data_IF_168223239005
#
_entry.id   IF_168223239005
#
_cell.length_a   1.000
_cell.length_b   1.000
_cell.length_c   1.000
_cell.angle_alpha   90.00
_cell.angle_beta   90.00
_cell.angle_gamma   90.00
#
_symmetry.space_group_name_H-M   'P 1'
#
loop_
_entity.id
_entity.type
_entity.pdbx_description
1 polymer ?
#
# COMPACT_ATOMS: atom_id res chain seq x y z
N UNK A 1 -14.94 -7.96 22.26
CA UNK A 1 -15.34 -7.60 20.84
C UNK A 1 -15.96 -6.34 20.55
N UNK A 2 -15.88 -5.32 19.91
CA UNK A 2 -16.67 -4.55 18.97
C UNK A 2 -17.75 -4.80 17.86
N UNK A 3 -18.86 -4.17 18.22
CA UNK A 3 -19.47 -4.83 17.57
C UNK A 3 -19.41 -4.72 15.46
N UNK A 4 -20.09 -5.38 15.01
CA UNK A 4 -19.27 -5.23 13.58
C UNK A 4 -19.88 -4.08 12.82
N UNK A 5 -19.27 -3.47 12.09
CA UNK A 5 -19.35 -2.14 11.73
C UNK A 5 -20.84 -2.32 10.63
N UNK A 6 -21.77 -1.83 10.54
CA UNK A 6 -22.49 -2.03 9.83
C UNK A 6 -22.72 -0.96 8.57
N UNK A 7 -22.35 -1.35 8.11
CA UNK A 7 -22.50 -0.39 6.30
C UNK A 7 -23.96 -0.05 6.23
N UNK A 8 -25.14 0.86 6.34
CA UNK A 8 -26.10 1.01 6.09
C UNK A 8 -26.66 0.69 4.90
N UNK A 9 -25.48 1.06 3.62
CA UNK A 9 -26.16 0.88 2.18
C UNK A 9 -26.09 -0.37 2.08
N UNK A 10 -25.83 -1.30 2.66
CA UNK A 10 -25.38 -2.98 2.62
C UNK A 10 -26.84 -3.49 3.28
N UNK A 11 -27.43 -2.71 4.22
CA UNK A 11 -28.48 -3.04 4.84
C UNK A 11 -29.95 -3.01 3.90
N UNK A 12 -30.05 -2.44 2.75
CA UNK A 12 -31.49 -1.96 2.37
C UNK A 12 -30.98 -2.62 0.79
N UNK A 13 -32.14 -3.32 0.38
CA UNK A 13 -32.02 -3.93 -0.74
C UNK A 13 -31.98 -2.43 -2.26
N UNK A 14 -32.76 -1.36 -2.14
CA UNK A 14 -32.75 -0.55 -2.79
C UNK A 14 -31.25 0.62 -2.87
N UNK A 15 -31.07 0.09 -1.80
CA UNK A 15 -29.14 0.84 -1.59
C UNK A 15 -28.45 0.12 -1.61
N UNK A 16 -28.72 -1.52 -2.66
CA UNK A 16 -27.50 -2.39 -2.94
C UNK A 16 -26.52 -1.93 -3.84
N UNK A 17 -25.55 -2.33 -3.28
CA UNK A 17 -23.97 -1.98 -4.13
C UNK A 17 -24.66 -2.26 -5.41
N UNK A 18 -24.20 -1.14 -6.18
CA UNK A 18 -24.19 -1.18 -8.06
C UNK A 18 -24.08 -2.16 -8.40
N UNK A 19 -24.69 -2.55 -9.83
CA UNK A 19 -23.94 -3.44 -10.40
C UNK A 19 -22.49 -3.51 -11.15
N UNK A 20 -21.98 -4.71 -10.54
CA UNK A 20 -20.02 -5.61 -10.50
C UNK A 20 -20.02 -4.71 -8.92
N UNK A 21 -20.39 -4.05 -8.30
CA UNK A 21 -19.82 -4.51 -6.57
C UNK A 21 -20.71 -5.07 -5.59
N UNK A 22 -20.23 -5.44 -4.69
CA UNK A 22 -20.72 -6.14 -3.91
C UNK A 22 -20.14 -5.29 -2.14
N UNK A 23 -21.10 -6.01 -1.37
CA UNK A 23 -20.59 -5.78 0.36
C UNK A 23 -19.67 -6.40 0.78
N UNK A 24 -18.79 -5.59 1.18
CA UNK A 24 -17.53 -6.10 1.92
C UNK A 24 -17.30 -5.25 3.37
N UNK A 25 -16.20 -5.37 3.79
CA UNK A 25 -16.02 -5.45 5.36
C UNK A 25 -15.72 -3.58 5.52
N UNK A 26 -15.86 -3.12 3.93
CA UNK A 26 -15.37 -1.12 3.94
C UNK A 26 -17.14 -0.84 3.28
N UNK A 27 -17.70 -1.72 2.93
CA UNK A 27 -18.99 -1.35 2.44
C UNK A 27 -19.25 -1.59 0.65
N UNK A 28 -19.57 -1.23 -0.25
CA UNK A 28 -19.32 -1.55 -1.80
C UNK A 28 -17.91 -1.28 -2.08
N UNK A 29 -17.91 -2.77 -2.61
CA UNK A 29 -16.20 -2.57 -3.29
C UNK A 29 -16.36 -3.52 -4.79
N UNK A 30 -15.81 -3.30 -5.82
CA UNK A 30 -16.20 -3.70 -7.43
C UNK A 30 -16.09 -4.99 -7.02
N UNK A 31 -16.34 -6.02 -7.75
CA UNK A 31 -16.42 -7.14 -8.29
C UNK A 31 -15.33 -7.32 -9.19
N UNK A 32 -13.95 -8.03 -9.22
CA UNK A 32 -13.56 -8.28 -9.86
C UNK A 32 -13.20 -9.98 -10.17
N UNK A 33 -13.73 -9.92 -11.84
CA UNK A 33 -13.74 -11.26 -12.26
C UNK A 33 -12.01 -11.36 -12.62
N UNK A 34 -12.25 -12.29 -11.23
CA UNK A 34 -10.45 -13.82 -11.38
C UNK A 34 -10.63 -13.28 -12.36
N UNK A 35 -9.23 -13.25 -12.89
CA UNK A 35 -8.85 -14.13 -14.17
C UNK A 35 -7.87 -15.53 -13.43
N UNK A 36 -8.50 -16.54 -13.69
CA UNK A 36 -8.23 -17.72 -13.22
C UNK A 36 -6.94 -17.36 -12.49
N UNK A 37 -6.50 -18.32 -11.34
CA UNK A 37 -5.45 -18.59 -10.55
C UNK A 37 -4.41 -19.39 -11.50
N UNK A 38 -3.72 -18.41 -11.97
CA UNK A 38 -2.23 -18.51 -12.34
C UNK A 38 -1.33 -18.70 -10.49
N UNK A 39 -0.70 -19.49 -10.22
CA UNK A 39 0.02 -19.05 -9.37
C UNK A 39 0.78 -17.77 -9.00
N UNK A 40 0.42 -16.79 -8.22
CA UNK A 40 1.45 -15.74 -8.39
C UNK A 40 2.82 -16.12 -7.74
N UNK A 41 3.59 -16.22 -8.25
CA UNK A 41 4.98 -16.36 -8.29
C UNK A 41 5.30 -14.39 -8.16
N UNK A 42 6.52 -14.06 -6.93
CA UNK A 42 6.73 -12.83 -6.91
C UNK A 42 7.59 -12.76 -7.54
N UNK A 43 7.81 -12.90 -9.19
CA UNK A 43 9.05 -13.03 -9.62
C UNK A 43 8.49 -13.02 -11.65
N UNK A 44 8.22 -12.05 -12.00
CA UNK A 44 7.56 -11.72 -12.69
C UNK A 44 7.77 -10.19 -13.58
N UNK A 45 9.45 -10.37 -14.04
CA UNK A 45 9.49 -9.24 -14.88
C UNK A 45 8.73 -9.29 -16.11
N UNK A 46 7.91 -8.28 -16.11
CA UNK A 46 7.53 -7.27 -17.61
C UNK A 46 8.25 -7.37 -18.72
N UNK A 47 8.52 -8.40 -19.64
CA UNK A 47 9.59 -8.58 -20.88
C UNK A 47 9.78 -7.23 -21.34
N UNK A 48 10.10 -6.41 -21.09
CA UNK A 48 10.17 -5.15 -22.22
C UNK A 48 10.94 -5.40 -23.34
N UNK A 49 10.20 -5.99 -24.43
CA UNK A 49 10.27 -5.74 -25.63
C UNK A 49 11.92 -4.96 -26.26
N UNK A 50 12.22 -6.06 -26.95
CA UNK A 50 13.76 -5.32 -27.60
C UNK A 50 14.28 -4.24 -27.56
N UNK A 51 14.28 -2.78 -27.47
CA UNK A 51 15.27 -2.15 -27.51
C UNK A 51 16.67 -1.98 -26.85
N UNK A 52 17.35 -1.83 -27.48
CA UNK A 52 18.90 -2.31 -27.05
C UNK A 52 19.09 -1.02 -25.66
N UNK A 53 19.48 -1.42 -24.42
CA UNK A 53 20.19 -0.66 -23.55
C UNK A 53 19.78 0.63 -23.05
N UNK A 54 18.56 0.72 -22.25
CA UNK A 54 18.56 1.67 -20.94
C UNK A 54 18.46 0.84 -20.06
N UNK A 55 19.10 1.33 -19.21
CA UNK A 55 19.07 0.50 -17.50
C UNK A 55 17.74 1.72 -17.59
N UNK A 56 17.09 1.20 -16.40
CA UNK A 56 15.65 2.15 -15.57
C UNK A 56 16.68 2.58 -14.73
N UNK A 57 16.75 3.70 -15.28
CA UNK A 57 18.19 4.62 -14.02
C UNK A 57 17.61 4.95 -12.92
N UNK A 58 16.05 5.60 -13.09
CA UNK A 58 15.53 5.33 -11.63
C UNK A 58 14.20 4.79 -11.46
N UNK A 59 13.50 4.10 -10.47
CA UNK A 59 12.30 3.70 -10.02
C UNK A 59 11.80 5.04 -9.37
N UNK A 60 10.68 5.23 -10.71
CA UNK A 60 10.40 6.24 -11.12
C UNK A 60 8.86 5.99 -9.29
N UNK A 61 8.79 7.54 -9.09
CA UNK A 61 7.85 7.80 -8.16
C UNK A 61 6.33 7.26 -8.52
N UNK A 62 6.11 7.23 -9.82
CA UNK A 62 4.98 6.90 -10.04
C UNK A 62 5.18 5.02 -10.25
N UNK A 63 6.28 4.54 -10.14
CA UNK A 63 6.18 2.96 -9.66
C UNK A 63 6.33 2.11 -8.06
N UNK A 64 6.75 3.33 -7.18
CA UNK A 64 6.49 3.15 -5.83
C UNK A 64 5.06 2.81 -5.99
N UNK A 65 4.16 4.00 -6.11
CA UNK A 65 2.87 4.59 -6.28
C UNK A 65 2.50 3.00 -6.51
N UNK A 66 2.16 2.90 -7.38
CA UNK A 66 1.90 1.76 -8.57
C UNK A 66 1.83 0.19 -7.51
N UNK A 67 3.23 0.06 -6.72
CA UNK A 67 3.23 -0.96 -5.65
C UNK A 67 2.29 -0.68 -4.53
N UNK A 68 2.22 0.82 -4.26
CA UNK A 68 1.02 0.61 -2.86
C UNK A 68 -0.72 0.71 -2.97
N UNK A 69 -0.50 0.75 -4.21
CA UNK A 69 -2.29 1.16 -5.00
C UNK A 69 -2.23 -0.40 -5.27
N UNK A 70 -1.34 -1.38 -5.70
CA UNK A 70 -1.56 -2.76 -5.91
C UNK A 70 -1.41 -3.85 -4.82
N UNK A 71 -1.31 -3.12 -3.73
CA UNK A 71 -1.75 -3.87 -2.11
C UNK A 71 -3.20 -3.20 -1.73
N UNK A 72 -3.35 -2.25 -2.01
CA UNK A 72 -4.82 -1.93 -1.56
C UNK A 72 -5.58 -2.44 -2.44
N UNK A 73 -5.62 -2.52 -3.63
CA UNK A 73 -6.56 -3.60 -4.15
C UNK A 73 -6.61 -4.72 -3.67
N UNK A 74 -5.48 -5.47 -3.72
CA UNK A 74 -5.33 -6.82 -3.07
C UNK A 74 -6.17 -6.55 -1.66
N UNK A 75 -6.39 -5.60 -0.96
CA UNK A 75 -7.07 -5.77 0.20
C UNK A 75 -8.26 -5.08 0.11
N UNK A 76 -8.72 -5.11 -1.21
CA UNK A 76 -10.55 -5.17 -1.96
C UNK A 76 -11.09 -3.43 -0.88
N UNK A 77 -10.25 -2.86 -0.94
CA UNK A 77 -10.59 -1.66 -0.53
C UNK A 77 -11.20 -0.74 -1.47
N UNK A 78 -12.43 -0.05 -1.13
CA UNK A 78 -12.85 0.99 -2.51
C UNK A 78 -12.62 1.58 -3.29
N UNK A 79 -12.86 1.81 -4.94
CA UNK A 79 -12.28 2.93 -5.31
C UNK A 79 -11.93 4.07 -4.55
N UNK A 80 -13.00 4.72 -3.78
CA UNK A 80 -12.97 5.62 -3.19
C UNK A 80 -11.69 6.01 -2.45
N UNK A 81 -10.96 5.16 -1.80
CA UNK A 81 -9.84 4.73 -1.11
C UNK A 81 -8.66 4.81 -1.67
N UNK A 82 -8.89 3.84 -3.46
CA UNK A 82 -7.89 3.86 -4.29
C UNK A 82 -7.16 4.72 -4.51
N UNK A 83 -7.95 6.18 -4.76
CA UNK A 83 -7.32 6.91 -4.88
C UNK A 83 -6.67 7.66 -3.96
N UNK A 84 -6.41 7.25 -2.63
CA UNK A 84 -5.49 7.25 -1.75
C UNK A 84 -4.57 6.83 -1.52
N UNK A 85 -4.43 5.70 -2.22
CA UNK A 85 -3.37 4.39 -2.43
C UNK A 85 -2.05 5.19 -2.71
N UNK A 86 -1.27 5.93 -2.65
CA UNK A 86 -0.37 6.62 -3.45
C UNK A 86 0.41 7.50 -2.32
N UNK A 87 1.95 7.70 -2.11
CA UNK A 87 2.67 8.49 -1.03
C UNK A 87 2.48 10.40 -2.00
N UNK A 88 2.10 10.54 -2.26
CA UNK A 88 1.30 11.92 -3.01
C UNK A 88 -0.18 12.20 -2.38
N UNK A 89 -1.08 11.04 -2.12
CA UNK A 89 -2.42 11.61 -1.60
C UNK A 89 -2.91 10.86 -0.21
N UNK A 90 -1.63 9.35 0.22
CA UNK A 90 -1.90 9.53 1.63
C UNK A 90 -0.98 10.51 2.87
N UNK A 91 -1.55 11.39 2.60
CA UNK A 91 -1.33 12.83 3.62
C UNK A 91 -2.01 13.13 4.94
N UNK A 92 -1.62 13.76 5.81
CA UNK A 92 -2.57 14.25 7.14
C UNK A 92 -3.70 14.68 6.78
N UNK A 93 -4.17 15.68 5.62
CA UNK A 93 -5.06 16.29 5.09
C UNK A 93 -6.47 15.25 4.71
N UNK A 94 -5.25 14.62 4.00
CA UNK A 94 -6.74 13.18 3.49
C UNK A 94 -7.25 12.77 4.46
N UNK A 95 -6.38 12.07 5.87
CA UNK A 95 -6.94 11.50 6.80
C UNK A 95 -7.92 11.73 7.42
N UNK A 96 -7.50 13.29 7.76
CA UNK A 96 -8.49 14.58 8.43
C UNK A 96 -10.16 14.53 7.64
N UNK A 97 -9.52 14.70 6.28
CA UNK A 97 -10.85 14.42 4.97
C UNK A 97 -11.81 12.96 5.17
N UNK A 98 -10.98 12.51 5.73
CA UNK A 98 -11.88 11.01 5.94
C UNK A 98 -12.49 10.59 7.10
N UNK A 99 -11.27 11.59 8.02
CA UNK A 99 -12.33 11.23 9.43
C UNK A 99 -13.21 12.40 9.94
N UNK A 100 -13.76 13.33 8.99
CA UNK A 100 -14.65 14.46 8.81
C UNK A 100 -15.97 13.71 8.45
N UNK A 101 -15.68 12.70 7.68
CA UNK A 101 -16.89 12.44 6.32
C UNK A 101 -16.90 12.87 4.99
N UNK A 102 -16.13 13.67 4.77
CA UNK A 102 -15.85 14.84 3.86
C UNK A 102 -15.29 13.47 2.54
N UNK A 103 -15.49 12.58 2.86
CA UNK A 103 -14.59 11.92 1.48
C UNK A 103 -15.46 10.60 1.87
N UNK A 104 -15.29 10.09 0.60
CA UNK A 104 -16.31 8.92 0.29
C UNK A 104 -15.78 7.35 0.59
N UNK A 105 -14.08 7.88 0.79
CA UNK A 105 -13.94 6.50 1.45
C UNK A 105 -13.68 6.31 2.78
N UNK A 106 -14.35 5.79 4.48
CA UNK A 106 -14.36 5.55 5.23
C UNK A 106 -12.83 5.61 6.28
N UNK A 107 -12.82 5.98 7.08
CA UNK A 107 -11.46 6.53 7.72
C UNK A 107 -11.22 4.85 8.79
N UNK A 108 -12.34 3.51 8.40
CA UNK A 108 -11.65 2.28 8.90
C UNK A 108 -10.13 1.69 7.60
N UNK A 109 -10.28 2.13 6.56
CA UNK A 109 -9.01 1.73 5.84
C UNK A 109 -8.06 2.66 5.89
N UNK A 110 -7.90 3.89 6.68
CA UNK A 110 -6.52 4.11 7.04
C UNK A 110 -5.66 3.16 7.36
N UNK A 111 -5.84 2.47 8.54
CA UNK A 111 -4.42 1.12 8.69
C UNK A 111 -4.09 0.45 7.71
N UNK A 112 -5.20 -0.16 6.91
CA UNK A 112 -4.75 -0.87 5.19
C UNK A 112 -3.61 0.26 4.44
N UNK A 113 -4.57 1.39 4.20
CA UNK A 113 -3.51 2.34 3.29
C UNK A 113 -1.98 2.46 3.96
N UNK A 114 -2.26 2.60 5.25
CA UNK A 114 -1.03 2.75 6.26
C UNK A 114 -0.12 1.77 5.85
N UNK A 115 -0.85 0.28 5.73
CA UNK A 115 0.24 -1.03 5.87
C UNK A 115 0.66 -1.37 4.84
N UNK A 116 -0.33 -0.94 3.53
CA UNK A 116 0.52 -0.69 2.07
C UNK A 116 1.52 0.27 1.90
N UNK A 117 1.55 1.31 2.87
CA UNK A 117 2.78 1.90 2.12
C UNK A 117 3.84 1.60 3.04
N UNK A 118 3.81 0.50 3.61
CA UNK A 118 5.06 0.53 4.97
C UNK A 118 5.51 -1.15 4.27
N UNK A 119 4.73 -1.38 3.29
CA UNK A 119 4.69 -2.61 2.70
C UNK A 119 5.13 -3.81 3.81
N UNK A 120 4.27 -3.56 5.15
CA UNK A 120 4.25 -5.08 5.93
C UNK A 120 5.51 -4.81 6.70
N UNK A 121 6.62 -3.96 6.30
CA UNK A 121 8.08 -4.09 7.22
C UNK A 121 7.96 -3.03 8.66
N UNK A 122 9.24 -3.45 9.10
CA UNK A 122 9.64 -2.98 10.51
C UNK A 122 10.74 -1.71 10.01
N UNK A 123 9.68 0.10 10.38
CA UNK A 123 10.12 0.91 10.10
C UNK A 123 10.92 1.44 11.65
N UNK A 124 10.65 0.97 12.78
CA UNK A 124 10.85 1.43 14.15
C UNK A 124 12.14 2.05 14.27
N UNK A 125 13.35 1.93 13.48
CA UNK A 125 14.86 1.97 13.67
C UNK A 125 14.94 3.57 12.86
N UNK A 126 14.28 3.44 12.14
CA UNK A 126 14.61 4.79 10.79
C UNK A 126 13.61 5.94 11.19
N UNK A 127 12.33 5.81 11.81
CA UNK A 127 11.13 6.45 12.54
C UNK A 127 11.83 7.14 13.72
N UNK A 128 12.39 6.59 14.07
CA UNK A 128 12.86 6.52 15.65
C UNK A 128 14.38 7.91 15.66
N UNK A 129 15.06 7.46 14.08
CA UNK A 129 16.37 8.49 13.60
C UNK A 129 15.35 9.78 13.05
N UNK A 130 14.07 9.54 12.37
CA UNK A 130 13.45 10.63 11.84
C UNK A 130 13.12 11.28 12.69
N UNK A 131 12.75 11.38 14.09
CA UNK A 131 12.29 11.66 15.14
C UNK A 131 10.77 11.56 15.17
N UNK A 132 10.10 10.19 14.87
CA UNK A 132 8.99 9.98 15.27
C UNK A 132 8.78 9.71 16.59
N UNK A 133 7.79 9.96 17.40
CA UNK A 133 7.54 10.47 18.90
C UNK A 133 7.38 8.90 18.92
N UNK A 134 7.86 8.67 20.30
CA UNK A 134 7.87 7.26 21.13
C UNK A 134 6.64 6.23 21.35
N UNK A 135 5.70 7.29 21.38
CA UNK A 135 4.39 6.62 21.24
C UNK A 135 3.93 6.57 19.82
N UNK A 136 4.22 7.08 18.91
CA UNK A 136 3.91 7.18 17.84
C UNK A 136 4.63 6.09 16.42
N UNK A 137 5.83 5.41 17.43
CA UNK A 137 6.81 4.33 16.85
C UNK A 137 5.76 3.51 16.35
N UNK A 138 4.56 2.92 16.98
CA UNK A 138 3.68 1.71 16.97
C UNK A 138 3.26 1.60 15.03
N UNK A 139 3.27 2.80 14.95
CA UNK A 139 2.47 2.97 13.40
C UNK A 139 3.78 2.61 12.11
N UNK A 140 5.07 2.69 12.73
CA UNK A 140 6.36 2.28 11.94
C UNK A 140 6.47 0.90 11.73
N UNK A 141 5.60 -0.11 12.50
CA UNK A 141 5.84 -1.16 12.46
C UNK A 141 4.70 -2.06 11.91
N UNK A 142 4.85 -3.23 11.69
CA UNK A 142 3.81 -4.09 10.15
C UNK A 142 2.24 -3.97 11.42
N UNK A 143 1.27 -3.93 10.66
CA UNK A 143 0.01 -3.96 11.03
C UNK A 143 -0.59 -5.20 11.39
N UNK A 144 -0.32 -5.20 12.53
CA UNK A 144 -1.34 -6.89 13.12
C UNK A 144 -2.94 -6.04 13.44
N UNK A 145 -3.89 -6.76 13.04
CA UNK A 145 -4.97 -6.65 12.60
C UNK A 145 -5.40 -6.29 14.24
N UNK A 146 -5.21 -6.04 15.12
CA UNK A 146 -5.52 -5.36 16.69
C UNK A 146 -5.50 -3.93 16.91
N UNK A 147 -4.68 -3.53 16.01
CA UNK A 147 -4.10 -2.17 16.42
C UNK A 147 -5.48 -1.24 15.74
N UNK A 148 -7.06 -0.79 16.41
CA UNK A 148 -7.75 0.26 16.07
C UNK A 148 -6.87 1.60 15.88
N UNK A 149 -7.12 1.85 14.81
CA UNK A 149 -6.47 3.78 14.72
C UNK A 149 -7.85 4.22 15.46
N UNK A 150 -7.29 4.77 16.73
CA UNK A 150 -8.00 5.07 17.73
C UNK A 150 -7.73 6.57 17.72
N UNK A 151 -9.21 6.93 18.09
CA UNK A 151 -9.12 8.94 18.25
C UNK A 151 -8.13 9.49 19.39
N UNK A 152 -7.17 8.67 20.01
CA UNK A 152 -6.44 8.92 21.16
C UNK A 152 -5.42 9.34 20.09
N UNK A 153 -4.87 8.14 18.82
CA UNK A 153 -3.79 8.71 17.85
C UNK A 153 -3.65 9.78 16.97
N UNK A 154 -4.59 10.50 17.01
CA UNK A 154 -4.97 11.91 16.19
C UNK A 154 -3.37 12.20 16.05
N UNK A 155 -2.82 12.73 17.03
CA UNK A 155 -1.50 13.62 17.29
C UNK A 155 -0.52 13.03 16.15
N UNK A 156 -0.41 11.76 15.94
CA UNK A 156 0.12 11.16 15.23
C UNK A 156 0.35 11.05 13.79
N UNK A 157 -0.85 11.99 13.67
CA UNK A 157 -0.51 12.18 12.16
C UNK A 157 0.01 13.27 11.73
N UNK A 158 0.54 14.11 12.66
CA UNK A 158 1.38 15.15 12.35
C UNK A 158 2.46 14.64 11.65
N UNK A 159 2.69 13.30 11.98
CA UNK A 159 4.14 12.94 11.91
C UNK A 159 4.36 12.10 10.65
N UNK A 160 3.03 11.58 10.32
CA UNK A 160 2.64 10.59 8.78
C UNK A 160 4.28 10.71 7.87
N UNK A 161 4.10 12.30 7.45
CA UNK A 161 4.99 12.23 6.53
C UNK A 161 6.65 12.17 6.67
N UNK A 162 6.89 12.23 7.59
CA UNK A 162 8.34 11.63 8.52
C UNK A 162 8.09 10.43 8.13
N UNK A 163 7.04 9.57 8.76
CA UNK A 163 6.89 7.94 8.85
C UNK A 163 7.10 7.12 7.39
N UNK A 164 5.97 8.42 6.23
CA UNK A 164 5.79 7.89 4.99
C UNK A 164 7.65 7.86 4.00
N UNK A 165 8.06 9.02 4.46
CA UNK A 165 9.66 9.18 4.54
C UNK A 165 10.46 7.97 4.43
N UNK A 166 10.49 7.16 5.55
CA UNK A 166 11.37 5.94 5.88
C UNK A 166 10.57 4.95 5.24
N UNK A 167 9.57 4.86 4.83
CA UNK A 167 8.79 3.71 4.29
C UNK A 167 9.20 3.65 2.66
N UNK A 168 9.15 4.93 1.88
CA UNK A 168 9.53 5.36 0.85
C UNK A 168 10.70 5.44 0.02
N UNK A 169 12.39 5.49 1.33
CA UNK A 169 13.59 4.99 1.04
C UNK A 169 13.46 4.09 1.62
N UNK A 170 12.80 2.88 2.27
CA UNK A 170 12.60 1.41 2.20
C UNK A 170 12.59 0.57 1.03
N UNK A 171 11.52 1.02 0.82
CA UNK A 171 10.88 0.76 -0.93
C UNK A 171 12.17 0.64 -2.44
N UNK A 172 12.63 2.40 -2.17
CA UNK A 172 13.67 2.19 -3.14
C UNK A 172 15.08 1.56 -3.07
N UNK A 173 15.60 1.39 -1.88
CA UNK A 173 16.52 0.82 -0.95
C UNK A 173 16.25 -1.03 -1.88
N UNK A 174 15.21 -1.44 -1.26
CA UNK A 174 14.83 -3.03 -1.94
C UNK A 174 14.86 -3.07 -3.75
N UNK A 175 14.39 -2.34 -3.95
CA UNK A 175 14.49 -2.39 -5.56
C UNK A 175 15.66 -1.61 -6.04
N UNK A 176 16.55 -1.06 -6.01
CA UNK A 176 18.06 -1.09 -5.84
C UNK A 176 18.78 -2.36 -5.78
N UNK A 177 18.50 -2.99 -4.73
CA UNK A 177 18.86 -4.12 -4.28
C UNK A 177 18.34 -5.31 -5.24
N UNK A 178 17.77 -5.49 -5.48
CA UNK A 178 16.81 -6.73 -6.41
C UNK A 178 17.32 -6.23 -7.69
N UNK A 179 17.44 -5.14 -8.29
CA UNK A 179 18.11 -4.46 -9.93
C UNK A 179 19.52 -5.05 -9.66
N UNK A 180 20.46 -5.01 -8.41
CA UNK A 180 21.81 -5.43 -8.62
C UNK A 180 22.00 -6.85 -8.36
N UNK A 181 21.01 -7.57 -7.42
CA UNK A 181 20.75 -8.97 -8.23
C UNK A 181 21.04 -9.56 -9.35
N UNK A 182 19.81 -8.81 -9.68
CA UNK A 182 19.63 -9.48 -11.28
C UNK A 182 20.60 -9.54 -12.23
N UNK A 183 21.32 -8.30 -11.86
CA UNK A 183 22.83 -7.65 -12.73
C UNK A 183 23.66 -8.92 -12.66
N UNK A 184 24.03 -9.26 -11.01
CA UNK A 184 24.40 -10.28 -11.21
C UNK A 184 24.42 -11.32 -10.98
N UNK A 185 23.33 -12.14 -11.15
CA UNK A 185 22.64 -13.13 -11.55
C UNK A 185 23.05 -13.57 -13.32
N UNK A 186 22.59 -12.12 -13.45
CA UNK A 186 22.85 -12.37 -15.03
C UNK A 186 24.13 -12.32 -15.22
N UNK A 187 25.08 -11.94 -15.16
CA UNK A 187 27.17 -11.88 -15.26
C UNK A 187 27.27 -13.31 -14.80
N UNK A 188 26.72 -13.80 -14.19
CA UNK A 188 27.13 -15.30 -13.53
C UNK A 188 26.58 -16.26 -15.05
N UNK A 189 25.36 -16.13 -15.60
CA UNK A 189 25.00 -17.02 -16.32
C UNK A 189 25.96 -16.74 -17.75
N UNK A 190 26.03 -15.29 -17.87
CA UNK A 190 27.04 -14.84 -19.55
C UNK A 190 28.74 -15.59 -19.27
N UNK A 191 29.20 -15.50 -17.93
CA UNK A 191 30.42 -16.86 -17.64
C UNK A 191 30.26 -17.86 -17.75
N UNK A 192 29.29 -18.71 -17.48
CA UNK A 192 29.22 -19.93 -17.42
C UNK A 192 28.66 -20.41 -18.96
N UNK A 193 28.01 -19.69 -19.88
CA UNK A 193 28.01 -19.50 -21.41
C UNK A 193 29.11 -19.78 -22.05
N UNK A 194 30.44 -19.03 -21.43
CA UNK A 194 31.68 -18.91 -22.09
C UNK A 194 32.97 -20.07 -21.85
N UNK A 195 32.14 -20.94 -21.37
CA UNK A 195 33.16 -22.21 -21.21
C UNK A 195 32.16 -23.24 -21.71
#
# INVERSE_FOLDING_TARGET
>A
MPPPVVHTECLKPETACAQGYYCGPYGCTRVRRTRLHGVRNMGGSKSLTNTAASVPTFTTFGEINKLMFGCCQDHELPDACLEKCGFNHFDKHSIIQMALGQNKCPLIAVPVIHSCASQGRDHSECCTRSGVSKDCISFCQPFVRKRRFVQKQMHCLDEVELMKACFYTDIVHEIRKDMKREMEDSWRKDAYLRL
#
